data_IF_586934997344
#
_entry.id   IF_586934997344
#
_cell.length_a   1.000
_cell.length_b   1.000
_cell.length_c   1.000
_cell.angle_alpha   90.00
_cell.angle_beta   90.00
_cell.angle_gamma   90.00
#
_symmetry.space_group_name_H-M   'P 1'
#
loop_
_entity.id
_entity.type
_entity.pdbx_description
1 polymer ?
#
# COMPACT_ATOMS: atom_id res chain seq x y z
N UNK A 1 15.78 28.75 -42.74
CA UNK A 1 16.55 27.90 -41.39
C UNK A 1 14.88 27.27 -40.65
N UNK A 2 14.51 26.44 -41.14
CA UNK A 2 13.11 25.92 -40.03
C UNK A 2 13.71 25.36 -38.87
N UNK A 3 13.47 25.75 -37.88
CA UNK A 3 13.82 24.96 -36.17
C UNK A 3 12.55 23.41 -36.07
N UNK A 4 13.22 22.58 -36.51
CA UNK A 4 12.32 21.12 -36.31
C UNK A 4 12.45 21.33 -34.56
N UNK A 5 11.50 21.20 -34.00
CA UNK A 5 10.73 21.35 -32.18
C UNK A 5 10.73 19.79 -32.93
N UNK A 6 11.92 19.09 -32.13
CA UNK A 6 11.51 17.72 -31.58
C UNK A 6 10.84 16.93 -30.25
N UNK A 7 9.61 16.70 -30.77
CA UNK A 7 9.13 16.22 -29.93
C UNK A 7 9.46 15.16 -29.53
N UNK A 8 10.02 15.64 -27.89
CA UNK A 8 10.65 14.41 -27.20
C UNK A 8 9.84 13.46 -27.04
N UNK A 9 9.22 12.16 -27.02
CA UNK A 9 8.15 10.98 -26.89
C UNK A 9 9.18 10.75 -25.50
N UNK A 10 7.54 10.93 -24.76
CA UNK A 10 8.03 10.66 -23.66
C UNK A 10 8.10 8.90 -23.54
N UNK A 11 9.40 8.45 -23.09
CA UNK A 11 9.65 7.31 -22.94
C UNK A 11 8.99 6.48 -21.64
N UNK A 12 8.00 6.06 -21.54
CA UNK A 12 6.96 5.31 -20.65
C UNK A 12 7.81 4.32 -20.11
N UNK A 13 8.27 4.64 -18.86
CA UNK A 13 9.05 3.05 -18.60
C UNK A 13 8.06 2.11 -18.46
N UNK A 14 9.00 0.77 -18.88
CA UNK A 14 8.16 -0.10 -18.77
C UNK A 14 7.98 -0.54 -17.09
N UNK A 15 7.17 -0.24 -16.11
CA UNK A 15 6.71 -0.59 -15.04
C UNK A 15 6.85 -1.66 -13.93
N UNK A 16 6.36 -2.69 -15.36
CA UNK A 16 6.27 -3.99 -14.78
C UNK A 16 8.17 -4.61 -14.35
N UNK A 17 9.18 -3.75 -14.68
CA UNK A 17 10.37 -4.11 -14.27
C UNK A 17 10.53 -3.28 -12.88
N UNK A 18 9.86 -2.83 -12.44
CA UNK A 18 10.21 -1.22 -11.78
C UNK A 18 9.81 -1.90 -10.26
N UNK A 19 8.46 -2.13 -10.16
CA UNK A 19 7.80 -3.17 -9.12
C UNK A 19 7.89 -4.28 -9.08
N UNK A 20 8.86 -4.89 -8.57
CA UNK A 20 8.89 -6.41 -8.47
C UNK A 20 7.96 -6.93 -7.31
N UNK A 21 7.24 -6.14 -6.61
CA UNK A 21 6.58 -6.92 -5.54
C UNK A 21 4.95 -6.44 -5.62
N UNK A 22 4.55 -7.69 -6.03
CA UNK A 22 3.04 -7.55 -6.46
C UNK A 22 2.32 -7.16 -5.38
N UNK A 23 1.38 -6.29 -4.89
CA UNK A 23 -0.20 -6.28 -3.82
C UNK A 23 -0.68 -7.53 -4.02
N UNK A 24 -0.55 -8.29 -2.75
CA UNK A 24 -1.18 -9.75 -2.63
C UNK A 24 -2.33 -9.01 -1.67
N UNK A 25 -3.09 -10.36 -1.62
CA UNK A 25 -4.68 -10.41 -0.58
C UNK A 25 -3.68 -10.24 0.67
N UNK A 26 -3.41 -11.27 1.09
CA UNK A 26 -2.76 -11.79 2.01
C UNK A 26 -1.84 -11.75 2.66
N UNK A 27 -0.68 -10.91 2.20
CA UNK A 27 0.25 -10.62 3.08
C UNK A 27 0.51 -8.58 3.56
N UNK A 28 0.25 -8.21 4.61
CA UNK A 28 0.05 -7.33 4.71
C UNK A 28 1.31 -6.52 4.76
N UNK A 29 2.55 -7.41 4.81
CA UNK A 29 3.78 -6.07 4.58
C UNK A 29 4.05 -5.63 3.22
N UNK A 30 3.25 -6.21 2.34
CA UNK A 30 3.49 -5.85 0.65
C UNK A 30 2.72 -4.71 0.33
N UNK A 31 2.26 -3.98 1.45
CA UNK A 31 1.48 -2.73 1.36
C UNK A 31 2.65 -1.53 1.13
N UNK A 32 3.51 -1.62 2.59
CA UNK A 32 4.69 -0.83 2.76
C UNK A 32 5.77 -1.13 1.64
N UNK A 33 5.89 -2.08 1.50
CA UNK A 33 6.96 -2.62 0.73
C UNK A 33 6.73 -2.16 -1.40
N UNK A 34 5.59 -2.58 -1.41
CA UNK A 34 5.17 -1.59 -2.59
C UNK A 34 5.23 -0.17 -2.53
N UNK A 35 4.37 0.43 -1.66
CA UNK A 35 4.56 2.33 -1.19
C UNK A 35 5.79 2.44 -1.87
N UNK A 36 7.07 1.61 -0.98
CA UNK A 36 8.27 1.99 -1.09
C UNK A 36 8.73 2.04 -2.43
N UNK A 37 8.55 1.09 -2.93
CA UNK A 37 8.57 0.84 -4.54
C UNK A 37 8.32 1.96 -5.31
N UNK A 38 6.98 2.16 -5.51
CA UNK A 38 5.99 3.00 -5.95
C UNK A 38 6.11 4.52 -5.94
N UNK A 39 5.93 4.77 -4.89
CA UNK A 39 6.30 6.48 -3.85
C UNK A 39 7.64 6.71 -5.03
N UNK A 40 8.74 5.86 -4.97
CA UNK A 40 9.86 7.22 -5.93
C UNK A 40 9.53 7.39 -7.55
N UNK A 41 8.87 6.41 -7.48
CA UNK A 41 8.42 6.56 -8.90
C UNK A 41 7.48 7.83 -9.81
N UNK A 42 6.26 7.86 -8.56
CA UNK A 42 5.73 8.76 -9.15
C UNK A 42 6.48 10.13 -8.58
N UNK A 43 7.50 10.01 -7.65
CA UNK A 43 7.98 11.60 -7.29
C UNK A 43 8.72 11.76 -8.06
N UNK A 44 9.97 11.33 -8.99
CA UNK A 44 11.08 11.20 -9.68
C UNK A 44 9.84 11.87 -11.35
N UNK A 45 8.85 11.50 -11.57
CA UNK A 45 7.80 12.33 -12.42
C UNK A 45 6.86 13.31 -12.03
N UNK A 46 6.93 13.46 -11.00
CA UNK A 46 5.54 14.74 -10.51
C UNK A 46 4.62 14.24 -10.56
N UNK A 47 3.98 12.92 -10.35
CA UNK A 47 2.71 12.39 -10.75
C UNK A 47 2.23 12.48 -9.31
N UNK A 48 2.82 12.35 -8.43
CA UNK A 48 2.28 12.15 -6.91
C UNK A 48 0.63 12.92 -7.16
N UNK A 49 0.46 14.20 -7.13
CA UNK A 49 -0.39 15.27 -7.23
C UNK A 49 -1.38 14.23 -8.16
N UNK A 50 -1.46 13.36 -8.49
CA UNK A 50 -2.56 12.87 -9.16
C UNK A 50 -3.28 11.54 -7.88
N UNK A 51 -2.68 10.98 -7.03
CA UNK A 51 -3.03 10.04 -6.50
C UNK A 51 -3.61 10.51 -5.08
N UNK A 52 -2.84 11.51 -4.75
CA UNK A 52 -3.36 12.60 -3.61
C UNK A 52 -4.82 12.95 -4.08
N UNK A 53 -4.70 13.45 -5.07
CA UNK A 53 -5.98 14.37 -5.18
C UNK A 53 -5.51 15.62 -5.45
N UNK A 54 -4.45 16.51 -5.08
CA UNK A 54 -4.27 17.63 -5.12
C UNK A 54 -4.45 18.09 -6.76
N UNK A 55 -4.63 17.43 -7.41
CA UNK A 55 -4.56 17.83 -9.14
C UNK A 55 -6.39 16.69 -9.56
N UNK A 56 -6.94 18.07 -9.29
CA UNK A 56 -8.01 16.95 -9.08
C UNK A 56 -8.46 16.87 -10.87
N UNK A 57 -9.69 16.72 -11.26
CA UNK A 57 -9.91 16.29 -13.04
C UNK A 57 -10.01 17.70 -13.24
N UNK A 58 -9.84 17.92 -14.04
CA UNK A 58 -10.68 19.42 -14.64
C UNK A 58 -11.61 19.06 -15.85
N UNK A 59 -12.19 19.95 -15.84
CA UNK A 59 -13.77 20.50 -17.10
C UNK A 59 -12.83 19.80 -18.66
N UNK A 60 -14.07 18.69 -18.44
CA UNK A 60 -14.18 17.92 -20.25
C UNK A 60 -13.74 18.88 -21.02
N UNK A 61 -14.69 19.70 -21.08
CA UNK A 61 -15.30 20.64 -22.56
C UNK A 61 -14.91 22.27 -22.00
N UNK A 62 -14.34 22.77 -23.21
CA UNK A 62 -14.08 24.31 -22.85
C UNK A 62 -15.34 24.95 -22.68
N UNK A 63 -15.05 26.06 -21.79
CA UNK A 63 -16.18 27.30 -21.51
C UNK A 63 -16.21 28.28 -22.71
N UNK A 64 -17.24 28.61 -23.38
CA UNK A 64 -17.62 29.68 -24.62
C UNK A 64 -17.07 31.24 -23.42
N UNK A 65 -17.41 32.54 -24.18
CA UNK A 65 -17.27 33.78 -24.19
C UNK A 65 -18.36 34.01 -23.26
N UNK A 66 -19.50 33.42 -23.08
CA UNK A 66 -20.74 33.75 -22.20
C UNK A 66 -20.99 32.32 -20.95
N UNK A 67 -19.37 31.74 -20.57
CA UNK A 67 -19.78 30.44 -19.71
C UNK A 67 -20.69 29.26 -19.95
N UNK A 68 -20.71 29.19 -21.35
CA UNK A 68 -21.68 28.00 -21.80
C UNK A 68 -20.09 26.68 -21.83
N UNK A 69 -20.49 25.79 -21.73
CA UNK A 69 -19.90 24.27 -22.04
C UNK A 69 -19.96 24.56 -23.46
N UNK A 70 -19.04 24.03 -24.28
CA UNK A 70 -18.66 23.99 -25.76
C UNK A 70 -18.82 22.55 -26.26
N UNK A 71 -18.87 21.87 -27.04
CA UNK A 71 -18.19 20.84 -27.54
C UNK A 71 -17.21 20.31 -27.86
N UNK A 72 -16.01 21.44 -27.74
CA UNK A 72 -14.51 21.10 -27.68
C UNK A 72 -14.00 20.61 -26.43
N UNK A 73 -13.13 19.45 -26.88
CA UNK A 73 -12.36 19.30 -25.35
C UNK A 73 -11.40 19.81 -25.17
N UNK A 74 -11.22 20.09 -23.78
CA UNK A 74 -10.36 20.66 -23.32
C UNK A 74 -9.03 20.36 -23.60
N UNK A 75 -7.54 20.82 -24.32
CA UNK A 75 -6.77 19.87 -24.05
C UNK A 75 -5.88 20.07 -22.64
N UNK A 76 -6.40 20.72 -21.88
CA UNK A 76 -5.83 20.53 -20.60
C UNK A 76 -6.50 19.43 -19.84
N UNK A 77 -7.76 19.00 -20.19
CA UNK A 77 -8.39 17.40 -19.92
C UNK A 77 -7.61 16.16 -20.30
N UNK A 78 -7.38 16.55 -21.51
CA UNK A 78 -6.86 15.41 -22.53
C UNK A 78 -5.53 15.12 -21.95
N UNK A 79 -4.81 16.03 -21.69
CA UNK A 79 -3.27 15.56 -21.04
C UNK A 79 -3.32 14.99 -19.69
N UNK A 80 -4.52 15.53 -18.79
CA UNK A 80 -4.63 15.12 -17.49
C UNK A 80 -5.21 13.87 -17.76
N UNK A 81 -5.49 13.72 -18.40
CA UNK A 81 -6.42 12.27 -18.55
C UNK A 81 -5.31 11.28 -18.88
N UNK A 82 -4.37 11.79 -19.96
CA UNK A 82 -3.49 10.41 -20.12
C UNK A 82 -2.46 10.30 -19.25
N UNK A 83 -2.11 11.27 -18.39
CA UNK A 83 -1.58 10.91 -17.01
C UNK A 83 -2.03 10.18 -16.02
N UNK A 84 -3.11 10.37 -15.86
CA UNK A 84 -4.13 9.79 -15.30
C UNK A 84 -4.48 8.13 -15.35
N UNK A 85 -4.48 8.08 -16.52
CA UNK A 85 -4.48 6.82 -17.51
C UNK A 85 -3.12 5.57 -17.11
N UNK A 86 -1.78 7.01 -17.43
CA UNK A 86 -0.76 6.31 -17.69
C UNK A 86 -0.58 5.32 -16.36
N UNK A 87 -0.56 6.34 -14.79
CA UNK A 87 -0.75 5.95 -13.66
C UNK A 87 -1.59 4.80 -13.33
N UNK A 88 -2.68 4.68 -13.44
CA UNK A 88 -4.02 3.72 -13.35
C UNK A 88 -3.36 2.27 -14.14
N UNK A 89 -2.69 2.27 -15.61
CA UNK A 89 -1.52 1.13 -15.90
C UNK A 89 -0.79 0.38 -14.96
N UNK A 90 -0.35 1.69 -14.22
CA UNK A 90 0.96 0.99 -13.63
C UNK A 90 0.89 0.77 -12.27
N UNK A 91 -0.54 1.38 -12.00
CA UNK A 91 -0.96 0.89 -10.16
C UNK A 91 -1.49 -0.72 -10.75
N UNK A 92 -2.48 -1.00 -11.59
CA UNK A 92 -3.04 -2.18 -12.18
C UNK A 92 -2.56 -3.25 -12.55
N UNK A 93 -0.53 -2.84 -13.23
CA UNK A 93 0.10 -3.55 -13.64
C UNK A 93 0.80 -4.39 -12.00
N UNK A 94 0.98 -3.51 -11.31
CA UNK A 94 1.73 -4.24 -9.71
C UNK A 94 0.58 -4.64 -8.89
N UNK A 95 -0.36 -4.75 -8.90
CA UNK A 95 -1.67 -5.63 -8.39
C UNK A 95 -1.54 -7.30 -8.84
N UNK A 96 -1.97 -8.10 -7.85
CA UNK A 96 -2.65 -9.57 -8.33
C UNK A 96 -3.75 -9.70 -8.85
N UNK A 97 -4.02 -10.32 -9.70
CA UNK A 97 -5.58 -10.50 -9.79
C UNK A 97 -6.56 -10.76 -9.06
N UNK A 98 -6.06 -11.58 -7.83
CA UNK A 98 -7.52 -11.08 -6.63
C UNK A 98 -7.53 -9.57 -6.03
N UNK A 99 -6.52 -9.05 -6.10
CA UNK A 99 -6.58 -7.31 -5.93
C UNK A 99 -7.10 -6.35 -6.99
N UNK A 100 -6.51 -6.77 -8.31
CA UNK A 100 -7.23 -5.63 -9.19
C UNK A 100 -8.72 -5.97 -9.24
N UNK A 101 -9.25 -7.07 -8.99
CA UNK A 101 -11.05 -7.45 -9.13
C UNK A 101 -11.32 -6.35 -8.03
N UNK A 102 -11.11 -6.08 -7.02
CA UNK A 102 -11.62 -5.74 -6.31
C UNK A 102 -11.57 -4.08 -6.61
N UNK A 103 -10.94 -3.35 -7.36
CA UNK A 103 -10.53 -2.28 -8.08
C UNK A 103 -10.72 -1.91 -9.11
N UNK A 104 -11.36 -3.10 -10.03
CA UNK A 104 -12.14 -3.22 -11.37
C UNK A 104 -12.62 -1.98 -12.32
N UNK A 105 -13.54 -1.75 -11.41
CA UNK A 105 -14.53 -0.47 -11.91
C UNK A 105 -14.02 0.78 -11.66
N UNK A 106 -12.85 1.15 -10.88
CA UNK A 106 -12.46 2.68 -10.50
C UNK A 106 -11.47 3.05 -12.21
N UNK A 107 -12.27 4.41 -12.47
CA UNK A 107 -11.71 4.48 -13.64
C UNK A 107 -10.63 5.63 -13.27
N UNK A 108 -10.07 6.01 -12.16
CA UNK A 108 -8.84 6.90 -12.14
C UNK A 108 -7.94 6.57 -10.96
N UNK A 109 -6.99 6.88 -11.57
CA UNK A 109 -5.11 6.71 -10.30
C UNK A 109 -5.71 7.05 -9.37
N UNK A 110 -6.42 7.89 -8.80
CA UNK A 110 -6.74 8.68 -7.58
C UNK A 110 -7.51 7.19 -6.29
N UNK A 111 -8.77 7.38 -7.35
CA UNK A 111 -9.98 6.17 -6.91
C UNK A 111 -8.89 4.88 -6.28
N UNK A 112 -8.58 4.28 -7.28
CA UNK A 112 -7.81 3.27 -7.04
C UNK A 112 -7.08 3.58 -5.83
N UNK A 113 -5.71 4.26 -5.80
CA UNK A 113 -4.98 4.28 -4.45
C UNK A 113 -5.68 4.67 -3.16
N UNK A 114 -6.64 5.41 -3.36
CA UNK A 114 -7.31 5.54 -2.07
C UNK A 114 -8.41 4.24 -1.83
N UNK A 115 -8.60 3.66 -2.47
CA UNK A 115 -9.25 2.06 -2.21
C UNK A 115 -8.42 0.86 -1.67
N UNK A 116 -7.12 1.01 -2.26
CA UNK A 116 -5.72 0.28 -1.65
C UNK A 116 -5.56 0.65 -0.43
N UNK A 117 -5.35 2.26 -0.35
CA UNK A 117 -5.02 2.62 1.01
C UNK A 117 -6.00 2.20 2.16
N UNK A 118 -7.39 2.62 2.22
CA UNK A 118 -8.06 2.02 3.18
C UNK A 118 -8.36 0.72 3.31
N UNK A 119 -8.26 -0.43 1.76
CA UNK A 119 -8.46 -1.15 2.32
C UNK A 119 -7.14 -1.97 2.95
N UNK A 120 -5.59 -1.65 2.98
CA UNK A 120 -4.51 -2.18 3.63
C UNK A 120 -4.54 -1.58 4.57
N UNK A 121 -4.96 -0.46 5.26
CA UNK A 121 -4.94 0.54 6.63
C UNK A 121 -6.32 -0.55 7.08
N UNK A 122 -7.24 -1.18 6.66
CA UNK A 122 -7.94 -2.30 7.56
C UNK A 122 -7.69 -3.65 8.01
N UNK A 123 -7.10 -3.67 6.43
CA UNK A 123 -6.08 -5.40 6.99
C UNK A 123 -5.09 -4.65 8.25
N UNK A 124 -4.13 -3.51 8.07
CA UNK A 124 -2.99 -3.52 8.98
C UNK A 124 -3.71 -3.74 10.30
N UNK A 125 -5.17 -2.87 10.96
CA UNK A 125 -5.61 -2.91 12.16
C UNK A 125 -5.96 -4.23 12.34
N UNK A 126 -6.61 -5.03 11.74
CA UNK A 126 -7.29 -6.55 12.08
C UNK A 126 -5.84 -7.33 12.24
N UNK A 127 -5.05 -7.42 11.78
CA UNK A 127 -3.43 -8.52 11.51
C UNK A 127 -2.63 -8.12 12.98
N UNK A 128 -3.10 -6.59 13.47
CA UNK A 128 -2.78 -5.98 14.68
C UNK A 128 -3.22 -6.37 15.93
N UNK A 129 -4.74 -6.51 15.60
CA UNK A 129 -5.40 -7.29 16.93
C UNK A 129 -5.49 -8.61 16.66
N UNK A 130 -5.13 -9.25 15.50
CA UNK A 130 -5.01 -10.91 15.46
C UNK A 130 -3.40 -11.24 16.12
N UNK A 131 -2.29 -10.67 15.91
CA UNK A 131 -0.70 -10.78 16.56
C UNK A 131 -1.24 -10.20 17.72
N UNK A 132 -2.00 -9.39 18.76
CA UNK A 132 -2.47 -9.12 20.13
C UNK A 132 -2.81 -10.39 20.11
N UNK A 133 -3.90 -10.80 20.20
CA UNK A 133 -4.50 -12.13 20.56
C UNK A 133 -3.78 -13.29 20.35
N UNK A 134 -3.16 -13.60 19.60
CA UNK A 134 -2.04 -14.46 19.63
C UNK A 134 -0.53 -14.33 20.75
N UNK A 135 -0.22 -12.99 20.65
CA UNK A 135 0.72 -12.93 21.60
C UNK A 135 0.26 -13.13 23.07
N UNK A 136 -1.21 -12.84 23.44
CA UNK A 136 -1.58 -12.83 25.00
C UNK A 136 -1.68 -14.58 25.36
N UNK A 137 -2.42 -14.97 23.89
CA UNK A 137 -2.55 -16.64 24.03
C UNK A 137 -1.77 -17.44 23.91
N UNK A 138 -0.70 -17.66 23.48
CA UNK A 138 0.27 -18.30 23.06
C UNK A 138 1.02 -19.02 24.52
N UNK A 139 -0.03 -20.30 24.60
CA UNK A 139 0.56 -21.08 26.00
C UNK A 139 1.72 -21.83 25.58
N UNK A 140 2.47 -21.88 26.32
CA UNK A 140 3.42 -23.25 26.32
C UNK A 140 3.16 -24.15 25.74
N UNK A 141 1.82 -24.96 26.52
CA UNK A 141 1.88 -26.25 26.48
C UNK A 141 2.58 -27.52 26.28
N UNK A 142 2.81 -28.24 25.56
CA UNK A 142 3.77 -29.72 25.40
C UNK A 142 4.55 -28.79 24.63
N UNK A 143 4.88 -27.80 24.10
CA UNK A 143 6.27 -26.88 23.34
C UNK A 143 7.46 -26.93 24.72
N UNK A 144 8.51 -27.12 23.87
CA UNK A 144 9.82 -26.95 24.56
C UNK A 144 9.89 -25.39 24.76
N UNK A 145 10.99 -24.67 25.66
CA UNK A 145 10.87 -23.29 25.91
C UNK A 145 11.61 -22.84 24.91
N UNK A 146 12.48 -23.48 24.30
CA UNK A 146 12.95 -22.46 22.94
C UNK A 146 11.78 -22.76 21.58
N UNK A 147 11.10 -23.53 21.53
CA UNK A 147 10.05 -23.51 20.30
C UNK A 147 8.80 -22.39 20.98
N UNK A 148 8.54 -22.37 22.35
CA UNK A 148 7.38 -21.38 23.08
C UNK A 148 8.60 -19.67 22.45
N UNK A 149 9.76 -19.47 23.16
CA UNK A 149 9.98 -18.87 23.08
C UNK A 149 10.54 -17.97 21.66
N UNK A 150 10.67 -18.78 20.82
CA UNK A 150 11.06 -17.74 19.41
C UNK A 150 9.32 -18.04 18.45
N UNK A 151 8.48 -18.56 19.17
CA UNK A 151 6.88 -18.02 18.50
C UNK A 151 6.34 -16.95 19.48
N UNK A 152 6.64 -16.29 20.38
CA UNK A 152 6.27 -15.42 21.02
C UNK A 152 7.66 -14.09 20.58
N UNK A 153 8.54 -14.45 20.40
CA UNK A 153 9.59 -13.44 19.38
C UNK A 153 9.17 -13.21 17.95
N UNK A 154 9.06 -14.34 17.44
CA UNK A 154 8.32 -14.26 16.45
C UNK A 154 7.30 -13.02 15.96
N UNK A 155 5.82 -13.01 16.86
CA UNK A 155 4.92 -12.44 17.37
C UNK A 155 4.96 -11.19 17.15
N UNK A 156 6.54 -11.19 18.14
CA UNK A 156 6.30 -9.38 18.43
C UNK A 156 7.22 -9.01 17.84
N UNK A 157 7.90 -9.55 16.85
CA UNK A 157 8.73 -8.60 15.42
C UNK A 157 7.60 -8.83 14.59
N UNK A 158 6.69 -9.67 14.34
CA UNK A 158 5.99 -9.23 13.66
C UNK A 158 4.87 -7.89 13.83
N UNK A 159 4.49 -7.57 14.91
CA UNK A 159 4.04 -6.77 15.51
C UNK A 159 4.61 -5.24 15.22
N UNK A 160 6.23 -5.47 15.84
CA UNK A 160 7.04 -4.32 15.34
C UNK A 160 7.32 -3.76 14.05
N UNK A 161 7.06 -4.75 12.87
CA UNK A 161 6.90 -4.50 11.60
C UNK A 161 6.16 -3.93 10.61
N UNK A 162 4.92 -3.89 11.80
CA UNK A 162 3.27 -3.13 11.35
C UNK A 162 3.18 -2.13 12.41
N UNK A 163 4.34 -1.39 12.93
CA UNK A 163 4.29 -0.13 13.55
C UNK A 163 3.47 -0.56 15.20
N UNK A 164 3.89 -1.45 16.12
CA UNK A 164 2.88 -1.79 17.14
C UNK A 164 4.57 -2.55 17.83
N UNK A 165 5.69 -2.11 18.11
CA UNK A 165 6.71 -2.51 19.11
C UNK A 165 5.72 -3.31 20.71
N UNK A 166 5.95 -4.24 20.86
CA UNK A 166 5.90 -4.58 22.21
C UNK A 166 7.15 -4.28 23.29
N UNK A 167 7.06 -3.01 24.21
CA UNK A 167 7.97 -3.60 25.30
C UNK A 167 8.54 -4.85 25.62
N UNK A 168 9.86 -4.44 26.00
CA UNK A 168 10.36 -5.67 26.86
C UNK A 168 10.32 -6.08 28.07
N UNK A 169 9.77 -5.34 28.84
CA UNK A 169 8.97 -5.76 30.24
C UNK A 169 7.42 -6.41 29.93
N UNK A 170 6.51 -6.02 29.21
CA UNK A 170 5.37 -5.96 28.59
C UNK A 170 5.63 -7.79 28.37
N UNK A 171 6.56 -7.96 27.25
CA UNK A 171 6.90 -9.10 26.74
C UNK A 171 7.53 -10.15 27.71
N UNK A 172 8.63 -9.35 28.54
CA UNK A 172 8.44 -10.86 29.38
C UNK A 172 7.54 -11.04 30.42
N UNK A 173 6.91 -10.06 30.61
CA UNK A 173 5.57 -10.60 31.61
C UNK A 173 4.35 -11.45 30.89
N UNK A 174 4.24 -11.02 30.12
CA UNK A 174 3.54 -12.35 28.93
C UNK A 174 4.11 -13.79 28.71
N UNK A 175 5.42 -13.90 28.63
CA UNK A 175 6.28 -14.89 28.75
C UNK A 175 5.61 -15.53 29.89
N UNK A 176 5.76 -14.80 31.24
CA UNK A 176 5.89 -15.47 32.36
C UNK A 176 4.59 -16.01 32.89
N UNK A 177 3.38 -15.41 32.58
CA UNK A 177 2.14 -15.89 32.85
C UNK A 177 1.88 -16.94 31.68
N UNK A 178 2.30 -17.36 30.74
CA UNK A 178 2.06 -18.61 30.01
C UNK A 178 2.91 -19.43 29.61
N UNK A 179 4.32 -19.56 29.98
CA UNK A 179 4.85 -20.81 30.50
C UNK A 179 4.42 -21.86 31.49
N UNK A 180 3.36 -21.39 32.38
CA UNK A 180 3.25 -22.61 33.02
C UNK A 180 3.72 -22.62 34.13
N UNK A 181 2.84 -22.81 35.95
CA UNK A 181 3.27 -23.02 37.23
C UNK A 181 4.73 -23.73 37.00
N UNK A 182 5.43 -24.80 36.30
CA UNK A 182 6.73 -25.41 36.15
C UNK A 182 7.87 -24.56 37.00
N UNK A 183 8.10 -23.50 37.00
CA UNK A 183 8.84 -22.39 36.80
C UNK A 183 8.72 -22.07 38.99
N UNK A 184 7.70 -21.95 39.02
CA UNK A 184 7.57 -21.47 40.78
C UNK A 184 7.91 -22.43 41.92
N UNK A 185 8.13 -23.76 40.89
CA UNK A 185 8.95 -24.90 42.04
C UNK A 185 10.63 -24.99 41.74
N UNK A 186 11.62 -24.07 41.30
CA UNK A 186 12.76 -24.25 40.89
C UNK A 186 13.05 -22.92 42.26
N UNK A 187 12.97 -22.91 43.20
CA UNK A 187 13.34 -21.84 44.38
C UNK A 187 13.20 -22.77 45.34
#
# INVERSE_FOLDING_TARGET
>A
MQSFSASVGVVVPNLAHIVSIKLDRNESNDYVLWLAQFLPVLRSQNLISFVDGTKPCPAKFKVDSFGKDTTEIDPVYSEWQQKDQLILSWINASLTPSVLSTVALLSTSHAVWKSLEKRYASQSKTRILQLKNQLHNTKRGDLSIYNFIDKITNIADNLALVGKPVDDDDLITIIMNNVGLAWLHMR
#
